data_IF_763161322514
#
_entry.id   IF_763161322514
#
_cell.length_a   1.000
_cell.length_b   1.000
_cell.length_c   1.000
_cell.angle_alpha   90.00
_cell.angle_beta   90.00
_cell.angle_gamma   90.00
#
_symmetry.space_group_name_H-M   'P 1'
#
loop_
_entity.id
_entity.type
_entity.pdbx_description
1 polymer ?
#
# COMPACT_ATOMS: atom_id res chain seq x y z
N UNK A 1 -0.78 -27.70 34.24
CA UNK A 1 -1.62 -27.90 32.46
C UNK A 1 -1.33 -26.22 31.71
N UNK A 2 -0.46 -26.30 30.94
CA UNK A 2 0.10 -25.23 30.10
C UNK A 2 -0.73 -25.03 28.87
N UNK A 3 -1.69 -24.00 29.12
CA UNK A 3 -2.24 -23.71 27.09
C UNK A 3 -1.02 -23.18 26.71
N UNK A 4 -1.57 -23.59 25.76
CA UNK A 4 -0.32 -23.33 23.93
C UNK A 4 -0.10 -22.07 23.59
N UNK A 5 0.86 -21.69 24.16
CA UNK A 5 1.72 -20.61 23.93
C UNK A 5 2.33 -20.36 22.17
N UNK A 6 1.80 -21.27 21.47
CA UNK A 6 2.74 -21.51 20.10
C UNK A 6 2.01 -21.17 18.60
N UNK A 7 0.62 -20.82 18.52
CA UNK A 7 0.11 -20.35 17.51
C UNK A 7 0.10 -19.00 16.96
N UNK A 8 0.64 -17.89 17.86
CA UNK A 8 0.75 -16.65 17.45
C UNK A 8 1.05 -16.44 16.22
N UNK A 9 0.91 -16.18 15.07
CA UNK A 9 1.21 -15.29 14.43
C UNK A 9 2.17 -15.68 13.14
N UNK A 10 2.11 -16.82 12.44
CA UNK A 10 2.84 -16.62 11.49
C UNK A 10 2.05 -16.88 10.23
N UNK A 11 2.18 -15.68 9.38
CA UNK A 11 1.37 -15.66 8.20
C UNK A 11 1.42 -17.04 7.22
N UNK A 12 0.15 -17.33 6.83
CA UNK A 12 -0.06 -18.55 6.06
C UNK A 12 0.67 -18.69 4.82
N UNK A 13 1.93 -20.10 4.69
CA UNK A 13 2.68 -20.16 3.20
C UNK A 13 1.92 -19.86 2.38
N UNK A 14 0.52 -19.89 2.07
CA UNK A 14 -0.34 -19.77 1.06
C UNK A 14 -0.43 -18.23 0.60
N UNK A 15 -0.68 -17.37 1.62
CA UNK A 15 -0.58 -16.17 1.19
C UNK A 15 0.79 -15.01 0.56
N UNK A 16 2.11 -15.79 1.05
CA UNK A 16 3.31 -15.48 1.44
C UNK A 16 3.60 -16.33 0.00
N UNK A 17 3.23 -17.45 -1.07
CA UNK A 17 3.40 -18.00 -2.00
C UNK A 17 2.34 -17.24 -3.48
N UNK A 18 1.08 -16.49 -3.16
CA UNK A 18 0.32 -15.72 -3.59
C UNK A 18 0.64 -14.37 -3.87
N UNK A 19 1.76 -14.00 -2.60
CA UNK A 19 2.06 -12.77 -2.71
C UNK A 19 3.46 -12.98 -3.85
N UNK A 20 4.54 -13.97 -3.61
CA UNK A 20 5.52 -14.07 -4.35
C UNK A 20 5.20 -14.30 -6.23
N UNK A 21 4.06 -14.65 -6.50
CA UNK A 21 3.86 -15.27 -7.85
C UNK A 21 2.98 -14.04 -8.34
N UNK A 22 2.22 -13.88 -7.15
CA UNK A 22 1.68 -12.35 -7.92
C UNK A 22 2.34 -11.04 -8.68
N UNK A 23 3.46 -11.12 -7.85
CA UNK A 23 3.67 -9.49 -7.31
C UNK A 23 4.42 -8.73 -8.95
N UNK A 24 5.24 -9.86 -9.60
CA UNK A 24 5.59 -8.98 -10.32
C UNK A 24 4.40 -8.38 -11.49
N UNK A 25 3.76 -9.41 -12.02
CA UNK A 25 2.21 -8.80 -12.62
C UNK A 25 1.80 -8.07 -11.94
N UNK A 26 1.31 -7.59 -11.00
CA UNK A 26 0.81 -6.85 -10.05
C UNK A 26 1.62 -5.41 -10.09
N UNK A 27 2.92 -5.40 -10.08
CA UNK A 27 3.87 -4.38 -10.21
C UNK A 27 3.90 -3.48 -11.82
N UNK A 28 3.68 -4.37 -13.20
CA UNK A 28 3.56 -4.05 -14.26
C UNK A 28 1.96 -3.54 -14.53
N UNK A 29 1.25 -4.39 -13.60
CA UNK A 29 -0.20 -3.63 -13.62
C UNK A 29 -0.43 -2.28 -13.35
N UNK A 30 0.45 -2.06 -12.31
CA UNK A 30 0.47 -0.88 -11.11
C UNK A 30 0.76 0.48 -11.98
N UNK A 31 1.90 -0.32 -12.65
CA UNK A 31 2.72 0.95 -13.36
C UNK A 31 2.08 1.22 -14.67
N UNK A 32 1.48 0.05 -15.34
CA UNK A 32 0.72 0.71 -16.65
C UNK A 32 -0.46 1.57 -16.47
N UNK A 33 -0.86 0.93 -15.06
CA UNK A 33 -2.13 1.42 -14.85
C UNK A 33 -2.09 3.17 -14.69
N UNK A 34 -1.20 3.45 -13.42
CA UNK A 34 -0.52 4.77 -13.06
C UNK A 34 -0.43 5.81 -14.33
N UNK A 35 0.27 4.96 -15.09
CA UNK A 35 0.44 5.80 -16.49
C UNK A 35 -0.37 6.21 -17.15
N UNK A 36 -1.50 5.16 -17.59
CA UNK A 36 -3.03 5.62 -18.17
C UNK A 36 -3.79 6.80 -17.44
N UNK A 37 -3.55 6.70 -15.84
CA UNK A 37 -4.51 7.71 -15.51
C UNK A 37 -4.04 8.99 -15.17
N UNK A 38 -2.61 9.03 -15.56
CA UNK A 38 -1.41 10.19 -15.68
C UNK A 38 -2.28 10.57 -16.66
N UNK A 39 -2.22 10.53 -17.96
CA UNK A 39 -2.59 10.61 -19.17
C UNK A 39 -3.79 11.20 -19.24
N UNK A 40 -4.85 10.38 -18.62
CA UNK A 40 -6.22 10.93 -18.97
C UNK A 40 -6.39 12.28 -18.21
N UNK A 41 -5.32 12.58 -17.80
CA UNK A 41 -5.39 14.04 -16.65
C UNK A 41 -5.04 15.25 -17.17
N UNK A 42 -3.79 14.67 -17.95
CA UNK A 42 -3.31 15.74 -18.95
C UNK A 42 -2.19 16.74 -18.21
N UNK A 43 -2.66 18.11 -17.86
CA UNK A 43 -1.34 18.77 -17.19
C UNK A 43 -1.62 18.45 -15.92
N UNK A 44 -2.30 18.24 -14.68
CA UNK A 44 -2.79 17.65 -13.95
C UNK A 44 -1.75 15.97 -13.79
N UNK A 45 -2.01 15.71 -14.77
CA UNK A 45 -1.12 14.24 -14.62
C UNK A 45 0.18 14.39 -14.71
N UNK A 46 0.44 15.44 -15.57
CA UNK A 46 2.24 16.00 -15.28
C UNK A 46 2.68 16.07 -13.99
N UNK A 47 2.04 17.12 -13.27
CA UNK A 47 2.83 17.38 -12.17
C UNK A 47 2.06 16.14 -11.28
N UNK A 48 1.66 15.04 -11.02
CA UNK A 48 1.40 14.09 -10.30
C UNK A 48 2.37 12.79 -10.50
N UNK A 49 3.06 12.82 -11.76
CA UNK A 49 3.66 12.20 -12.57
C UNK A 49 4.89 11.45 -11.71
N UNK A 50 5.83 12.17 -11.17
CA UNK A 50 6.60 12.03 -10.42
C UNK A 50 6.59 11.26 -8.97
N UNK A 51 5.57 11.74 -8.48
CA UNK A 51 5.36 11.46 -7.10
C UNK A 51 4.51 9.79 -6.98
N UNK A 52 3.81 9.19 -7.89
CA UNK A 52 3.27 8.31 -8.35
C UNK A 52 3.83 7.43 -8.99
N UNK A 53 5.02 7.43 -9.58
CA UNK A 53 5.68 6.40 -9.97
C UNK A 53 7.16 6.25 -9.13
N UNK A 54 6.82 6.62 -8.09
CA UNK A 54 7.49 6.07 -6.65
C UNK A 54 6.50 4.92 -6.42
N UNK A 55 5.24 5.00 -6.34
CA UNK A 55 4.03 4.01 -5.91
C UNK A 55 4.29 2.32 -5.88
N UNK A 56 5.41 1.86 -7.43
CA UNK A 56 6.07 0.60 -7.37
C UNK A 56 7.31 0.62 -6.67
N UNK A 57 8.01 1.18 -6.45
CA UNK A 57 9.42 0.94 -5.64
C UNK A 57 8.84 0.93 -4.15
N UNK A 58 7.30 1.23 -3.47
CA UNK A 58 6.84 1.11 -2.28
C UNK A 58 6.03 -0.27 -2.08
N UNK A 59 5.79 -0.66 -3.39
CA UNK A 59 5.11 -2.07 -3.31
C UNK A 59 6.23 -3.13 -3.12
N UNK A 60 7.60 -3.02 -4.09
CA UNK A 60 8.46 -3.76 -3.97
C UNK A 60 9.20 -3.45 -2.16
N UNK A 61 8.74 -2.61 -1.72
CA UNK A 61 9.06 -2.31 -0.51
C UNK A 61 8.24 -3.34 0.43
N UNK A 62 7.01 -3.40 0.58
CA UNK A 62 6.57 -4.09 1.09
C UNK A 62 6.58 -5.36 0.92
N UNK A 63 7.10 -6.01 -0.49
CA UNK A 63 7.34 -7.33 -0.51
C UNK A 63 8.73 -7.61 0.75
N UNK A 64 9.51 -6.82 -0.11
CA UNK A 64 11.18 -7.00 0.61
C UNK A 64 10.91 -7.00 2.33
N UNK A 65 10.30 -6.48 3.28
CA UNK A 65 9.98 -6.31 4.51
C UNK A 65 8.74 -7.80 4.20
N UNK A 66 8.04 -7.87 4.10
CA UNK A 66 7.25 -9.34 4.33
C UNK A 66 8.55 -10.85 4.41
N UNK A 67 9.25 -10.52 3.79
CA UNK A 67 10.40 -11.69 3.56
C UNK A 67 11.38 -11.11 4.55
N UNK A 68 11.60 -10.19 5.30
CA UNK A 68 12.44 -9.79 6.42
C UNK A 68 12.18 -10.71 8.15
N UNK A 69 13.20 -11.43 8.09
CA UNK A 69 12.48 -12.15 9.23
C UNK A 69 12.70 -11.67 10.74
N UNK A 70 13.02 -10.04 10.81
CA UNK A 70 13.26 -9.27 11.86
C UNK A 70 11.76 -8.38 11.86
N UNK A 71 10.97 -8.34 11.25
CA UNK A 71 9.32 -8.26 10.90
C UNK A 71 8.82 -8.87 11.96
N UNK A 72 8.20 -8.22 12.57
CA UNK A 72 7.42 -9.45 13.55
C UNK A 72 5.91 -9.55 12.94
N UNK A 73 5.60 -10.49 13.73
CA UNK A 73 4.01 -11.18 12.95
C UNK A 73 3.10 -10.46 13.39
N UNK A 74 2.90 -9.29 13.94
CA UNK A 74 1.32 -8.74 13.83
C UNK A 74 1.86 -7.06 12.48
N UNK A 75 3.12 -7.11 12.30
CA UNK A 75 3.59 -6.23 11.44
C UNK A 75 3.44 -6.76 10.21
N UNK A 76 4.02 -7.65 10.54
CA UNK A 76 3.68 -8.94 8.75
C UNK A 76 2.63 -9.34 8.22
N UNK A 77 1.65 -9.52 9.10
CA UNK A 77 0.31 -9.61 8.57
C UNK A 77 -0.33 -8.34 7.73
N UNK A 78 0.16 -7.42 8.19
CA UNK A 78 -0.34 -5.96 7.93
C UNK A 78 -0.02 -5.65 6.54
N UNK A 79 1.43 -6.14 6.19
CA UNK A 79 2.15 -6.21 4.79
C UNK A 79 1.80 -7.48 4.15
N UNK A 80 1.19 -8.46 4.57
CA UNK A 80 0.49 -9.32 3.55
C UNK A 80 -0.68 -9.17 3.27
N UNK A 81 -1.34 -8.01 4.33
CA UNK A 81 -2.59 -8.26 4.23
C UNK A 81 -2.79 -6.92 3.15
N UNK A 82 -1.91 -6.03 2.86
CA UNK A 82 -1.79 -5.49 2.14
C UNK A 82 -1.10 -5.90 0.44
N UNK A 83 -0.44 -6.49 0.57
CA UNK A 83 0.04 -7.12 -0.51
C UNK A 83 -0.87 -8.44 -1.45
N UNK A 84 -1.60 -8.86 -0.04
CA UNK A 84 -2.68 -9.75 -0.60
C UNK A 84 -3.74 -9.21 -1.21
N UNK A 85 -3.97 -8.17 -0.75
CA UNK A 85 -5.05 -6.95 -1.34
C UNK A 85 -4.93 -6.75 -2.59
N UNK A 86 -3.72 -6.41 -3.14
CA UNK A 86 -2.78 -5.94 -4.44
C UNK A 86 -3.03 -6.91 -5.58
N UNK A 87 -2.19 -8.24 -4.97
CA UNK A 87 -2.02 -8.92 -5.89
C UNK A 87 -3.61 -9.92 -6.45
N UNK A 88 -4.50 -9.73 -5.71
CA UNK A 88 -5.67 -10.32 -6.07
C UNK A 88 -6.43 -9.43 -7.08
N UNK A 89 -7.45 -10.42 -7.60
CA UNK A 89 -7.84 -9.81 -8.96
C UNK A 89 -9.17 -9.21 -8.69
N UNK A 90 -9.76 -9.69 -7.24
CA UNK A 90 -11.18 -8.82 -6.82
C UNK A 90 -10.72 -7.53 -6.14
N UNK A 91 -11.33 -6.75 -6.45
CA UNK A 91 -11.58 -5.30 -6.52
C UNK A 91 -12.68 -5.49 -5.20
N UNK A 92 -11.68 -5.22 -4.14
CA UNK A 92 -12.07 -5.66 -2.49
C UNK A 92 -13.57 -4.41 -2.04
N UNK A 93 -13.17 -3.33 -2.68
CA UNK A 93 -13.58 -1.85 -2.54
C UNK A 93 -14.79 -2.25 -3.51
N UNK A 94 -15.87 -1.87 -2.52
CA UNK A 94 -16.94 -2.29 -3.25
C UNK A 94 -17.33 -1.08 -4.64
N UNK A 95 -17.57 -1.59 -6.12
CA UNK A 95 -17.90 -1.18 -6.82
C UNK A 95 -18.59 0.06 -6.08
N UNK A 96 -19.91 -0.30 -4.99
CA UNK A 96 -20.74 0.22 -4.28
C UNK A 96 -20.22 1.61 -3.52
N UNK A 97 -18.96 1.69 -3.22
CA UNK A 97 -18.50 3.03 -2.86
C UNK A 97 -17.83 3.96 -3.69
N UNK A 98 -17.50 3.18 -5.04
CA UNK A 98 -16.76 4.19 -6.19
C UNK A 98 -16.93 4.25 -7.26
N UNK A 99 -18.08 3.93 -7.69
CA UNK A 99 -18.46 3.77 -9.33
C UNK A 99 -17.62 3.30 -9.82
N UNK A 100 -17.88 3.52 -11.13
CA UNK A 100 -17.19 3.34 -12.55
C UNK A 100 -15.79 3.76 -12.29
N UNK A 101 -15.15 3.46 -12.16
CA UNK A 101 -13.74 4.30 -11.66
C UNK A 101 -12.94 3.74 -10.78
N UNK A 102 -13.07 2.65 -10.76
CA UNK A 102 -12.04 1.67 -8.95
C UNK A 102 -10.77 1.65 -9.61
N UNK A 103 -10.04 2.51 -9.80
CA UNK A 103 -8.32 2.59 -10.00
C UNK A 103 -7.15 3.22 -9.35
N UNK A 104 -7.87 3.94 -8.58
CA UNK A 104 -7.14 4.89 -7.47
C UNK A 104 -6.44 4.39 -6.17
N UNK A 105 -7.66 3.53 -6.15
CA UNK A 105 -7.85 2.87 -4.73
C UNK A 105 -6.62 2.17 -4.36
N UNK A 106 -6.19 1.21 -5.11
CA UNK A 106 -4.60 0.77 -4.50
C UNK A 106 -3.32 1.13 -4.93
N UNK A 107 -3.22 2.09 -5.43
CA UNK A 107 -2.39 3.14 -5.01
C UNK A 107 -2.51 4.10 -3.51
N UNK A 108 -3.46 4.43 -3.36
CA UNK A 108 -4.18 5.22 -1.93
C UNK A 108 -4.11 4.30 -1.03
N UNK A 109 -4.41 3.05 -1.10
CA UNK A 109 -4.54 2.08 0.07
C UNK A 109 -2.93 1.93 0.25
N UNK A 110 -2.53 1.46 -0.68
CA UNK A 110 -0.78 1.01 -0.50
C UNK A 110 0.09 2.16 -0.20
N UNK A 111 -0.02 3.23 -0.29
CA UNK A 111 0.47 4.27 0.31
C UNK A 111 0.41 4.66 1.86
N UNK A 112 -1.16 4.39 2.02
CA UNK A 112 -1.89 4.80 3.29
C UNK A 112 -1.57 3.69 4.31
N UNK A 113 -1.33 2.72 3.90
CA UNK A 113 -0.75 1.69 4.55
C UNK A 113 0.44 1.06 5.12
N UNK A 114 1.34 1.64 4.14
CA UNK A 114 2.39 1.65 4.08
C UNK A 114 3.14 3.16 5.23
N UNK A 115 2.78 4.47 5.03
CA UNK A 115 2.44 5.50 5.92
C UNK A 115 2.03 5.05 7.34
N UNK A 116 1.13 4.18 7.75
CA UNK A 116 0.46 3.39 8.84
C UNK A 116 1.13 2.53 9.59
N UNK A 117 1.53 1.74 8.73
CA UNK A 117 2.48 0.27 9.24
C UNK A 117 4.06 1.14 9.24
N UNK A 118 4.27 2.26 9.09
CA UNK A 118 5.89 2.41 9.51
C UNK A 118 5.44 2.83 11.03
N UNK A 119 5.93 2.11 11.94
CA UNK A 119 5.78 2.11 13.26
C UNK A 119 7.37 1.96 13.60
N UNK A 120 7.71 2.39 15.23
CA UNK A 120 9.31 2.46 15.21
C UNK A 120 9.69 0.90 15.01
N UNK A 121 9.17 0.09 15.16
CA UNK A 121 9.58 -0.96 14.70
C UNK A 121 9.93 -1.23 13.16
N UNK A 122 9.02 -0.74 12.25
CA UNK A 122 9.02 -1.22 11.11
C UNK A 122 9.75 -0.14 9.79
N UNK A 123 10.16 0.81 10.97
CA UNK A 123 10.85 1.96 10.15
C UNK A 123 12.45 2.15 9.96
N UNK A 124 12.84 1.56 10.87
CA UNK A 124 14.66 1.37 10.80
C UNK A 124 14.64 0.09 9.87
N UNK A 125 13.87 -0.89 9.20
CA UNK A 125 13.83 -2.23 7.99
C UNK A 125 13.48 -1.38 6.96
N UNK A 126 12.85 -0.60 6.75
CA UNK A 126 12.04 -0.05 5.86
C UNK A 126 12.77 0.96 5.05
N UNK A 127 13.77 1.62 5.81
CA UNK A 127 14.56 2.69 5.44
C UNK A 127 15.98 1.71 4.76
N UNK A 128 16.32 0.31 5.70
CA UNK A 128 17.28 -0.35 5.29
C UNK A 128 16.69 -0.92 4.04
N UNK A 129 15.82 -1.41 3.41
CA UNK A 129 14.76 -2.14 2.43
C UNK A 129 14.89 -0.89 1.14
N UNK A 130 14.78 0.17 1.23
CA UNK A 130 14.25 1.56 0.36
C UNK A 130 15.16 0.92 -0.78
N UNK A 131 14.67 1.53 -1.85
CA UNK A 131 15.34 1.15 -2.95
C UNK A 131 15.15 2.45 -3.96
N UNK A 132 14.39 3.62 -3.98
CA UNK A 132 13.76 4.69 -3.82
C UNK A 132 14.95 5.70 -3.99
N UNK A 133 14.71 6.80 -5.31
CA UNK A 133 15.95 7.60 -5.06
C UNK A 133 16.00 8.86 -4.04
N UNK A 134 15.17 9.03 -3.38
CA UNK A 134 14.43 10.03 -2.22
C UNK A 134 14.31 9.53 -1.15
N UNK A 135 14.09 10.61 -0.06
CA UNK A 135 14.21 10.04 1.26
C UNK A 135 12.60 9.09 1.54
N UNK A 136 12.51 8.27 2.53
CA UNK A 136 11.07 7.27 2.53
C UNK A 136 10.00 7.85 2.30
N UNK A 137 9.84 9.16 3.93
CA UNK A 137 9.31 9.75 4.45
C UNK A 137 8.57 10.64 3.26
N UNK A 138 9.30 11.00 2.01
CA UNK A 138 9.60 12.03 1.60
C UNK A 138 8.77 11.32 0.33
N UNK A 139 8.93 9.98 0.13
CA UNK A 139 8.22 9.26 -1.40
C UNK A 139 6.97 9.19 -0.36
N UNK A 140 6.45 8.97 0.20
CA UNK A 140 5.19 8.69 1.18
C UNK A 140 4.30 9.74 1.36
N UNK A 141 5.63 10.93 1.66
CA UNK A 141 4.11 11.98 1.54
C UNK A 141 3.58 12.53 0.31
N UNK A 142 4.76 12.28 -0.51
CA UNK A 142 4.83 12.67 -2.40
C UNK A 142 3.36 11.59 -2.81
N UNK A 143 3.19 10.14 -2.73
CA UNK A 143 2.66 9.56 -3.15
C UNK A 143 1.28 9.72 -2.30
N UNK A 144 1.10 10.14 -1.20
CA UNK A 144 -0.22 10.33 -0.32
C UNK A 144 -0.68 11.14 -1.01
N UNK A 145 0.28 12.70 -0.74
CA UNK A 145 -0.75 13.59 -1.43
C UNK A 145 -1.09 13.57 -3.08
N UNK A 146 -0.36 13.15 -3.84
CA UNK A 146 -0.47 13.08 -5.39
C UNK A 146 -1.78 12.05 -5.49
N UNK A 147 -1.96 11.33 -4.39
CA UNK A 147 -2.65 9.99 -4.59
C UNK A 147 -4.37 11.02 -4.07
N UNK A 148 -4.37 11.62 -3.07
CA UNK A 148 -4.86 12.46 -2.48
C UNK A 148 -5.82 13.16 -3.23
N UNK A 149 -4.92 14.05 -4.08
CA UNK A 149 -5.14 15.36 -5.41
C UNK A 149 -6.29 14.62 -6.68
N UNK A 150 -5.27 12.95 -6.61
CA UNK A 150 -6.03 13.00 -8.20
C UNK A 150 -7.54 11.42 -7.22
N UNK A 151 -8.01 11.29 -6.16
CA UNK A 151 -8.88 10.86 -5.70
C UNK A 151 -9.93 11.90 -5.35
N UNK A 152 -9.13 13.34 -5.03
CA UNK A 152 -10.38 14.42 -4.23
C UNK A 152 -10.58 14.09 -3.09
N UNK A 153 -10.94 14.93 -2.19
CA UNK A 153 -11.24 15.19 -0.86
C UNK A 153 -12.54 14.35 -0.12
N UNK A 154 -13.69 14.23 -1.58
CA UNK A 154 -14.41 12.99 -0.94
C UNK A 154 -14.19 12.31 -0.84
N UNK A 155 -13.39 11.60 -1.69
CA UNK A 155 -13.34 9.89 -1.93
C UNK A 155 -12.35 9.26 -0.62
N UNK A 156 -11.15 10.23 -0.66
CA UNK A 156 -10.09 10.31 0.42
C UNK A 156 -10.85 10.34 1.82
N UNK A 157 -11.86 11.03 2.45
CA UNK A 157 -12.34 10.74 3.56
C UNK A 157 -13.11 9.63 3.72
N UNK A 158 -14.05 8.98 2.85
CA UNK A 158 -14.68 7.63 2.95
C UNK A 158 -13.49 6.85 3.06
N UNK A 159 -12.44 6.57 2.02
CA UNK A 159 -11.22 5.95 2.38
C UNK A 159 -10.95 5.90 3.56
N UNK A 160 -10.61 7.24 4.57
CA UNK A 160 -10.39 7.16 6.01
C UNK A 160 -11.40 6.54 6.68
N UNK A 161 -12.69 6.74 6.73
CA UNK A 161 -13.56 6.42 7.50
C UNK A 161 -13.69 5.08 7.58
N UNK A 162 -13.58 4.25 5.98
CA UNK A 162 -13.50 2.77 6.03
C UNK A 162 -12.27 2.16 6.88
N UNK A 163 -11.05 2.82 6.44
CA UNK A 163 -10.03 2.62 7.42
C UNK A 163 -9.67 2.65 9.04
N UNK A 164 -10.46 3.54 9.48
CA UNK A 164 -10.69 3.94 10.44
C UNK A 164 -11.84 2.64 11.39
N UNK A 165 -12.73 2.41 10.49
CA UNK A 165 -13.30 1.01 11.13
C UNK A 165 -12.80 0.02 10.77
N UNK A 166 -11.34 -0.16 10.23
CA UNK A 166 -11.10 -1.74 10.34
C UNK A 166 -9.71 -1.14 11.82
N UNK A 167 -9.79 -0.11 12.29
CA UNK A 167 -8.96 0.01 13.82
C UNK A 167 -7.18 0.83 12.63
N UNK A 168 -7.33 1.63 11.52
CA UNK A 168 -6.40 1.76 10.76
C UNK A 168 -6.57 3.14 11.26
N UNK A 169 -6.09 4.07 11.72
CA UNK A 169 -6.41 6.00 11.91
C UNK A 169 -5.60 6.62 11.25
N UNK A 170 -5.64 7.15 10.04
CA UNK A 170 -5.02 8.00 9.29
C UNK A 170 -5.04 9.56 9.66
N UNK A 171 -3.79 9.58 10.55
CA UNK A 171 -3.38 11.19 10.83
C UNK A 171 -3.45 11.88 9.27
N UNK A 172 -3.67 13.34 9.29
CA UNK A 172 -3.82 14.30 8.66
C UNK A 172 -2.25 15.22 8.90
N UNK A 173 -1.40 14.32 8.27
CA UNK A 173 -0.44 15.62 8.09
C UNK A 173 -0.62 16.57 7.48
N UNK A 174 -0.68 17.86 8.21
CA UNK A 174 -1.34 19.17 7.48
C UNK A 174 0.34 20.20 7.12
#
# INVERSE_FOLDING_TARGET
MAADDREIGRVPVEEVELVSTGLLSSYDRLRRRIVEALDRRGRLGRTLSEPLLLAPDLLVLLARLCMDRDVSPASRKLIVGALVYFVTPIDMLPEALLGVGGFLDDVVLASLVLSHSLNAELEPLAVKHWSGNQDLRIALADVSGAAATLLGVNLYGRLKSFLARRGVHVEDDA
#
